data_IF_044054686420
#
_entry.id   IF_044054686420
#
_cell.length_a   1.000
_cell.length_b   1.000
_cell.length_c   1.000
_cell.angle_alpha   90.00
_cell.angle_beta   90.00
_cell.angle_gamma   90.00
#
_symmetry.space_group_name_H-M   'P 1'
#
loop_
_entity.id
_entity.type
_entity.pdbx_description
1 polymer ?
#
# COMPACT_ATOMS: atom_id res chain seq x y z
N UNK A 1 -65.47 -21.51 -91.33
CA UNK A 1 -64.50 -19.94 -90.98
C UNK A 1 -64.64 -19.74 -89.55
N UNK A 2 -63.60 -18.98 -89.40
CA UNK A 2 -63.25 -18.39 -87.66
C UNK A 2 -62.47 -19.14 -86.56
N UNK A 3 -61.25 -19.93 -87.53
CA UNK A 3 -59.81 -19.60 -86.56
C UNK A 3 -59.47 -17.94 -86.25
N UNK A 4 -59.15 -17.91 -84.64
CA UNK A 4 -58.89 -16.53 -84.14
C UNK A 4 -59.30 -15.97 -83.08
N UNK A 5 -59.71 -16.74 -82.08
CA UNK A 5 -59.41 -16.73 -80.71
C UNK A 5 -58.49 -17.43 -80.03
N UNK A 6 -57.98 -18.89 -80.33
CA UNK A 6 -56.67 -19.13 -79.85
C UNK A 6 -55.27 -18.83 -79.62
N UNK A 7 -54.98 -17.75 -80.29
CA UNK A 7 -53.31 -17.37 -81.18
C UNK A 7 -53.23 -15.82 -79.82
N UNK A 8 -54.02 -15.74 -79.05
CA UNK A 8 -53.97 -14.59 -77.98
C UNK A 8 -53.69 -14.82 -76.83
N UNK A 9 -54.41 -16.07 -76.68
CA UNK A 9 -54.51 -16.78 -74.93
C UNK A 9 -52.95 -17.68 -74.63
N UNK A 10 -52.55 -17.59 -76.09
CA UNK A 10 -51.10 -18.31 -75.74
C UNK A 10 -50.14 -17.68 -75.99
N UNK A 11 -50.08 -16.38 -76.72
CA UNK A 11 -49.40 -15.25 -76.56
C UNK A 11 -49.00 -14.51 -75.19
N UNK A 12 -49.87 -14.10 -74.81
CA UNK A 12 -49.87 -13.75 -73.56
C UNK A 12 -49.68 -14.53 -72.33
N UNK A 13 -49.78 -15.87 -72.31
CA UNK A 13 -49.01 -17.02 -71.66
C UNK A 13 -47.45 -16.69 -71.61
N UNK A 14 -47.01 -17.50 -72.89
CA UNK A 14 -45.79 -17.02 -73.68
C UNK A 14 -45.13 -15.88 -73.09
N UNK A 15 -45.60 -14.83 -73.37
CA UNK A 15 -44.76 -13.67 -72.48
C UNK A 15 -44.57 -13.29 -70.84
N UNK A 16 -45.44 -14.20 -70.26
CA UNK A 16 -45.21 -14.32 -69.10
C UNK A 16 -44.09 -15.16 -68.38
N UNK A 17 -44.47 -16.35 -69.03
CA UNK A 17 -43.32 -16.95 -68.57
C UNK A 17 -41.66 -16.99 -68.94
N UNK A 18 -41.77 -16.46 -69.77
CA UNK A 18 -40.64 -15.88 -70.71
C UNK A 18 -39.84 -14.24 -69.65
N UNK A 19 -40.30 -13.82 -68.81
CA UNK A 19 -40.44 -12.71 -67.81
C UNK A 19 -39.69 -13.17 -66.71
N UNK A 20 -39.84 -14.62 -66.57
CA UNK A 20 -40.00 -15.22 -64.50
C UNK A 20 -38.90 -15.78 -64.92
N UNK A 21 -38.45 -16.24 -65.97
CA UNK A 21 -37.10 -17.10 -66.05
C UNK A 21 -35.53 -16.38 -65.67
N UNK A 22 -35.44 -14.97 -65.98
CA UNK A 22 -34.41 -14.18 -65.89
C UNK A 22 -34.43 -13.66 -64.70
N UNK A 23 -34.66 -14.21 -63.38
CA UNK A 23 -34.16 -13.57 -62.35
C UNK A 23 -33.16 -15.03 -61.90
N UNK A 24 -32.01 -14.93 -62.22
CA UNK A 24 -30.81 -15.44 -62.04
C UNK A 24 -30.31 -14.61 -60.96
N UNK A 25 -30.88 -14.90 -59.66
CA UNK A 25 -30.07 -14.41 -58.05
C UNK A 25 -29.02 -14.20 -58.38
N UNK A 26 -27.83 -12.80 -58.96
CA UNK A 26 -26.61 -12.07 -59.07
C UNK A 26 -26.03 -13.06 -57.71
N UNK A 27 -25.30 -13.33 -57.14
CA UNK A 27 -24.96 -13.70 -55.80
C UNK A 27 -23.71 -11.94 -56.45
N UNK A 28 -24.36 -11.42 -55.47
CA UNK A 28 -24.01 -10.35 -55.19
C UNK A 28 -22.39 -10.01 -54.66
N UNK A 29 -21.40 -9.92 -54.86
CA UNK A 29 -20.09 -9.41 -54.58
C UNK A 29 -20.22 -9.91 -52.78
N UNK A 30 -19.40 -11.08 -52.63
CA UNK A 30 -19.26 -10.94 -51.25
C UNK A 30 -19.17 -9.46 -50.41
N UNK A 31 -20.68 -9.41 -49.31
CA UNK A 31 -20.51 -8.40 -49.03
C UNK A 31 -19.41 -8.64 -47.76
N UNK A 32 -18.11 -7.73 -47.56
CA UNK A 32 -17.40 -8.13 -46.57
C UNK A 32 -17.79 -7.98 -45.44
N UNK A 33 -17.69 -9.21 -44.49
CA UNK A 33 -18.01 -9.30 -43.41
C UNK A 33 -18.14 -8.04 -42.72
N UNK A 34 -19.01 -7.88 -42.05
CA UNK A 34 -19.43 -6.44 -41.41
C UNK A 34 -18.13 -5.94 -40.27
N UNK A 35 -17.66 -5.00 -40.96
CA UNK A 35 -16.36 -4.81 -40.00
C UNK A 35 -16.68 -3.67 -39.25
N UNK A 36 -17.67 -3.56 -38.74
CA UNK A 36 -18.17 -1.79 -37.75
C UNK A 36 -18.24 -2.75 -36.10
N UNK A 37 -18.07 -3.29 -36.32
CA UNK A 37 -17.79 -3.84 -34.82
C UNK A 37 -17.03 -3.26 -34.10
N UNK A 38 -16.67 -3.06 -32.13
CA UNK A 38 -15.59 -3.03 -31.82
C UNK A 38 -14.27 -3.40 -32.03
N UNK A 39 -13.11 -2.91 -31.70
CA UNK A 39 -11.93 -3.37 -31.94
C UNK A 39 -11.78 -4.57 -29.99
N UNK A 40 -10.94 -5.52 -30.38
CA UNK A 40 -10.73 -6.58 -29.20
C UNK A 40 -10.36 -5.25 -28.22
N UNK A 41 -10.27 -5.69 -26.76
CA UNK A 41 -9.40 -5.25 -25.92
C UNK A 41 -7.99 -5.40 -26.34
N UNK A 42 -6.81 -5.24 -26.16
CA UNK A 42 -5.40 -5.41 -26.09
C UNK A 42 -4.76 -5.27 -24.87
N UNK A 43 -5.19 -4.75 -23.40
CA UNK A 43 -4.76 -4.45 -22.24
C UNK A 43 -5.24 -5.17 -21.16
N UNK A 44 -5.84 -5.57 -21.70
CA UNK A 44 -6.34 -6.46 -20.49
C UNK A 44 -5.60 -7.23 -19.16
N UNK A 45 -5.49 -6.88 -17.91
CA UNK A 45 -4.30 -7.24 -17.28
C UNK A 45 -5.30 -8.00 -15.85
N UNK A 46 -4.79 -8.95 -15.56
CA UNK A 46 -5.07 -9.48 -13.94
C UNK A 46 -4.07 -9.80 -13.05
N UNK A 47 -4.03 -9.22 -11.55
CA UNK A 47 -3.22 -9.53 -10.71
C UNK A 47 -3.77 -10.21 -9.24
N UNK A 48 -3.46 -10.78 -8.66
CA UNK A 48 -4.02 -11.27 -7.63
C UNK A 48 -3.47 -9.83 -6.64
N UNK A 49 -4.75 -9.61 -5.85
CA UNK A 49 -4.24 -8.76 -4.59
C UNK A 49 -5.31 -9.02 -3.41
N UNK A 50 -4.83 -8.59 -2.24
CA UNK A 50 -5.63 -8.44 -1.04
C UNK A 50 -7.33 -8.62 -1.80
N UNK A 51 -7.76 -9.73 -0.57
CA UNK A 51 -9.42 -9.96 -0.76
C UNK A 51 -9.73 -9.88 -2.54
N UNK A 52 -9.13 -10.64 -3.37
CA UNK A 52 -9.44 -10.90 -5.40
C UNK A 52 -8.39 -10.67 -6.08
N UNK A 53 -9.47 -10.82 -6.86
CA UNK A 53 -8.36 -10.24 -8.70
C UNK A 53 -9.14 -9.48 -9.01
N UNK A 54 -7.70 -8.47 -9.33
CA UNK A 54 -8.17 -7.34 -10.03
C UNK A 54 -7.78 -7.35 -11.83
N UNK A 55 -9.02 -6.97 -12.34
CA UNK A 55 -8.60 -6.84 -13.64
C UNK A 55 -8.87 -5.43 -13.74
N UNK A 56 -8.06 -5.04 -14.73
CA UNK A 56 -7.85 -3.59 -15.58
C UNK A 56 -7.69 -3.78 -16.92
N UNK A 57 -8.64 -3.19 -18.02
CA UNK A 57 -8.41 -2.79 -19.17
C UNK A 57 -9.00 -1.64 -19.75
N UNK A 58 -8.53 -0.95 -21.08
CA UNK A 58 -8.52 0.41 -21.65
C UNK A 58 -10.35 0.12 -22.68
N UNK A 59 -11.53 0.79 -22.66
CA UNK A 59 -12.60 0.46 -23.36
C UNK A 59 -12.11 1.13 -24.53
N UNK A 60 -12.55 0.08 -25.41
CA UNK A 60 -12.09 0.34 -26.90
C UNK A 60 -12.58 2.03 -27.78
N UNK A 61 -11.94 2.58 -28.34
CA UNK A 61 -13.01 3.76 -28.91
C UNK A 61 -13.07 3.48 -30.04
N UNK A 62 -12.38 2.45 -31.35
CA UNK A 62 -12.83 2.21 -32.10
C UNK A 62 -13.15 0.90 -32.60
N UNK A 63 -13.63 1.24 -34.11
CA UNK A 63 -14.05 -0.14 -34.31
C UNK A 63 -13.09 -1.04 -35.48
N UNK A 64 -12.74 -1.81 -36.01
CA UNK A 64 -12.08 -2.73 -36.27
C UNK A 64 -11.60 -1.85 -37.55
N UNK A 65 -12.30 -1.15 -38.31
CA UNK A 65 -11.79 -0.41 -39.45
C UNK A 65 -11.44 1.07 -38.97
N UNK A 66 -10.62 0.95 -37.98
CA UNK A 66 -10.28 2.13 -37.24
C UNK A 66 -10.95 3.38 -36.83
N UNK A 67 -12.29 3.22 -37.31
CA UNK A 67 -13.54 4.45 -37.22
C UNK A 67 -13.49 4.99 -35.80
N UNK A 68 -14.37 5.85 -35.22
CA UNK A 68 -14.33 6.17 -33.84
C UNK A 68 -15.33 5.59 -33.76
N UNK A 69 -15.66 4.88 -32.18
CA UNK A 69 -17.11 4.42 -32.03
C UNK A 69 -17.45 5.87 -30.85
N UNK A 70 -18.70 6.24 -31.56
CA UNK A 70 -19.30 7.34 -30.96
C UNK A 70 -20.77 6.93 -29.73
N UNK A 71 -20.22 5.56 -29.74
CA UNK A 71 -22.00 5.71 -28.69
C UNK A 71 -21.45 3.89 -28.52
N UNK A 72 -20.59 3.58 -27.19
CA UNK A 72 -20.26 2.63 -26.78
C UNK A 72 -21.25 1.99 -25.97
N UNK A 73 -21.36 0.70 -26.07
CA UNK A 73 -22.57 0.22 -25.41
C UNK A 73 -22.23 -0.66 -24.36
N UNK A 74 -21.92 -1.71 -24.01
CA UNK A 74 -21.47 -2.90 -22.71
C UNK A 74 -20.31 -3.52 -22.92
N UNK A 75 -19.58 -4.10 -21.91
CA UNK A 75 -18.45 -4.41 -21.63
C UNK A 75 -18.60 -5.58 -21.26
N UNK A 76 -18.38 -6.80 -21.52
CA UNK A 76 -18.82 -8.13 -20.09
C UNK A 76 -17.53 -8.94 -20.43
N UNK A 77 -17.66 -9.56 -18.84
CA UNK A 77 -16.21 -9.93 -18.11
C UNK A 77 -17.20 -11.98 -18.66
N UNK A 78 -15.57 -12.70 -19.07
CA UNK A 78 -15.99 -13.82 -18.79
C UNK A 78 -14.96 -14.74 -17.76
N UNK A 79 -15.17 -15.82 -17.13
CA UNK A 79 -14.10 -16.04 -16.41
C UNK A 79 -14.23 -17.50 -16.55
N UNK A 80 -13.06 -18.82 -16.87
CA UNK A 80 -13.16 -20.15 -16.14
C UNK A 80 -12.12 -20.29 -14.87
N UNK A 81 -12.19 -21.21 -14.83
CA UNK A 81 -10.49 -21.56 -13.67
C UNK A 81 -11.21 -23.32 -13.93
N UNK A 82 -9.64 -23.19 -13.48
CA UNK A 82 -8.88 -24.92 -13.84
C UNK A 82 -8.02 -24.70 -13.11
N UNK A 83 -7.13 -26.33 -12.39
CA UNK A 83 -6.13 -26.48 -11.60
C UNK A 83 -5.09 -26.48 -12.24
N UNK A 84 -4.51 -25.21 -13.37
CA UNK A 84 -3.23 -24.36 -13.41
C UNK A 84 -2.46 -25.65 -14.64
N UNK A 85 -2.72 -26.59 -14.91
CA UNK A 85 -2.09 -27.39 -15.57
C UNK A 85 -2.19 -26.80 -17.21
N UNK A 86 -1.54 -27.06 -17.93
CA UNK A 86 -1.29 -27.01 -19.38
C UNK A 86 -2.04 -26.00 -20.00
N UNK A 87 -2.33 -25.58 -21.27
CA UNK A 87 -2.65 -24.62 -21.91
C UNK A 87 -4.54 -24.02 -21.26
N UNK A 88 -4.97 -22.64 -21.20
CA UNK A 88 -6.04 -22.22 -20.48
C UNK A 88 -7.00 -22.79 -21.64
N UNK A 89 -8.29 -22.29 -21.26
CA UNK A 89 -9.59 -23.24 -22.26
C UNK A 89 -9.56 -22.42 -23.26
N UNK A 90 -9.71 -22.13 -24.62
CA UNK A 90 -9.82 -21.60 -26.12
C UNK A 90 -11.13 -20.77 -25.73
N UNK A 91 -10.74 -19.47 -25.89
CA UNK A 91 -11.95 -18.31 -25.60
C UNK A 91 -13.01 -18.21 -26.92
N UNK A 92 -13.43 -19.01 -27.23
CA UNK A 92 -14.46 -19.64 -28.36
C UNK A 92 -15.71 -18.41 -28.39
N UNK A 93 -15.87 -17.86 -29.54
CA UNK A 93 -16.92 -16.92 -29.43
C UNK A 93 -18.20 -17.75 -29.67
N UNK A 94 -19.25 -17.31 -28.95
CA UNK A 94 -20.59 -18.31 -29.79
C UNK A 94 -22.05 -17.47 -29.29
N UNK A 95 -22.40 -16.88 -31.00
CA UNK A 95 -22.95 -15.53 -30.92
C UNK A 95 -22.29 -14.30 -29.58
N UNK A 96 -23.38 -14.35 -28.52
CA UNK A 96 -22.80 -13.04 -27.05
C UNK A 96 -21.94 -13.71 -26.41
N UNK A 97 -21.50 -14.73 -25.91
CA UNK A 97 -21.34 -15.66 -25.00
C UNK A 97 -19.85 -15.76 -25.56
N UNK A 98 -19.21 -16.30 -24.15
CA UNK A 98 -17.68 -17.23 -24.76
C UNK A 98 -17.99 -18.68 -23.97
N UNK A 99 -17.75 -19.87 -25.30
CA UNK A 99 -18.22 -20.86 -24.70
C UNK A 99 -17.49 -21.98 -23.87
N UNK A 100 -18.18 -22.43 -22.74
CA UNK A 100 -17.06 -23.11 -21.45
C UNK A 100 -16.75 -21.62 -20.25
N UNK A 101 -17.17 -20.77 -20.76
CA UNK A 101 -16.81 -19.50 -19.77
C UNK A 101 -17.74 -18.66 -18.97
N UNK A 102 -17.80 -18.58 -18.09
CA UNK A 102 -18.98 -17.96 -16.89
C UNK A 102 -19.10 -16.43 -17.29
N UNK A 103 -20.29 -16.17 -17.38
CA UNK A 103 -20.24 -14.41 -17.74
C UNK A 103 -20.50 -13.83 -15.77
N UNK A 104 -19.09 -13.07 -15.29
CA UNK A 104 -19.10 -12.92 -13.56
C UNK A 104 -19.48 -11.08 -13.60
N UNK A 105 -19.36 -10.05 -14.43
CA UNK A 105 -19.90 -9.46 -14.54
C UNK A 105 -20.13 -8.22 -16.64
N UNK A 106 -21.09 -7.41 -16.20
CA UNK A 106 -21.30 -6.63 -17.47
C UNK A 106 -21.30 -4.80 -16.87
N UNK A 107 -21.26 -4.28 -17.94
CA UNK A 107 -20.22 -2.55 -17.51
C UNK A 107 -20.58 -1.96 -18.64
N UNK A 108 -21.83 -0.84 -18.21
CA UNK A 108 -22.62 -0.10 -19.32
C UNK A 108 -21.47 0.92 -19.23
N UNK A 109 -20.88 1.19 -20.65
CA UNK A 109 -20.60 1.93 -21.10
C UNK A 109 -20.77 3.44 -21.38
N UNK A 110 -21.94 3.55 -21.76
CA UNK A 110 -22.93 4.79 -21.97
C UNK A 110 -23.27 5.37 -21.04
N UNK A 111 -24.00 6.95 -20.77
CA UNK A 111 -24.47 7.10 -19.88
C UNK A 111 -26.12 6.70 -18.72
N UNK A 112 -25.88 6.54 -17.92
CA UNK A 112 -24.68 6.65 -16.86
C UNK A 112 -23.57 5.50 -16.61
N UNK A 113 -22.43 5.86 -17.10
CA UNK A 113 -21.71 4.72 -17.22
C UNK A 113 -21.66 4.03 -15.93
N UNK A 114 -20.88 2.66 -15.48
CA UNK A 114 -20.64 1.57 -14.67
C UNK A 114 -19.86 2.36 -13.99
N UNK A 115 -19.86 2.54 -12.79
CA UNK A 115 -18.73 3.17 -11.30
C UNK A 115 -17.37 2.65 -11.58
N UNK A 116 -17.35 1.57 -12.42
CA UNK A 116 -16.25 0.74 -12.63
C UNK A 116 -15.12 1.79 -13.36
N UNK A 117 -15.95 3.15 -14.52
CA UNK A 117 -15.14 3.14 -15.81
C UNK A 117 -14.90 4.96 -15.06
N UNK A 118 -13.36 4.89 -15.16
CA UNK A 118 -12.79 6.12 -15.27
C UNK A 118 -11.90 6.21 -16.18
N UNK A 119 -12.16 7.92 -16.66
CA UNK A 119 -10.98 8.03 -17.49
C UNK A 119 -10.85 7.44 -19.03
N UNK A 120 -11.81 6.36 -19.32
CA UNK A 120 -12.33 5.29 -20.46
C UNK A 120 -11.41 4.05 -19.95
N UNK A 121 -11.27 4.22 -19.00
CA UNK A 121 -10.41 2.99 -18.23
C UNK A 121 -11.30 1.85 -17.09
N UNK A 122 -11.65 1.08 -17.11
CA UNK A 122 -12.21 -0.05 -16.06
C UNK A 122 -11.26 -0.43 -14.94
N UNK A 123 -11.52 -0.61 -14.09
CA UNK A 123 -10.97 -1.43 -13.12
C UNK A 123 -11.75 -2.10 -12.29
N UNK A 124 -12.00 -3.44 -12.13
CA UNK A 124 -13.17 -4.56 -11.23
C UNK A 124 -12.06 -5.28 -10.51
N UNK A 125 -12.49 -5.46 -8.85
CA UNK A 125 -12.28 -7.03 -8.50
C UNK A 125 -13.31 -7.79 -8.40
N UNK A 126 -13.01 -8.99 -8.76
CA UNK A 126 -13.41 -10.28 -8.82
C UNK A 126 -13.41 -10.97 -7.43
N UNK A 127 -14.17 -10.92 -6.62
CA UNK A 127 -14.55 -11.76 -4.93
C UNK A 127 -14.96 -13.16 -4.96
N UNK A 128 -15.89 -13.65 -6.37
CA UNK A 128 -16.59 -14.35 -6.10
C UNK A 128 -16.17 -16.10 -6.28
N UNK A 129 -16.41 -16.55 -5.52
CA UNK A 129 -16.29 -17.91 -5.17
C UNK A 129 -14.42 -18.53 -5.60
N UNK A 130 -13.97 -17.28 -5.36
CA UNK A 130 -12.43 -18.10 -5.25
C UNK A 130 -11.38 -18.96 -4.83
N UNK A 131 -11.06 -19.64 -5.16
CA UNK A 131 -10.20 -21.21 -4.66
C UNK A 131 -8.90 -20.70 -4.81
N UNK A 132 -8.05 -20.70 -3.54
CA UNK A 132 -6.69 -21.09 -3.17
C UNK A 132 -5.65 -21.89 -4.54
N UNK A 133 -4.90 -21.91 -5.00
CA UNK A 133 -4.22 -22.51 -5.96
C UNK A 133 -5.11 -22.75 -7.33
N UNK A 134 -6.03 -21.91 -7.28
CA UNK A 134 -6.65 -22.18 -8.75
C UNK A 134 -6.43 -21.32 -9.98
N UNK A 135 -5.87 -21.60 -11.04
CA UNK A 135 -5.98 -20.64 -11.91
C UNK A 135 -7.26 -19.92 -12.93
N UNK A 136 -7.50 -18.72 -12.64
CA UNK A 136 -8.22 -18.11 -13.15
C UNK A 136 -8.23 -17.63 -14.35
N UNK A 137 -9.05 -17.64 -15.63
CA UNK A 137 -8.90 -16.96 -16.77
C UNK A 137 -9.93 -16.43 -17.44
N UNK A 138 -9.53 -15.17 -17.78
CA UNK A 138 -10.73 -13.84 -17.91
C UNK A 138 -10.25 -13.52 -19.25
N UNK A 139 -11.25 -13.39 -19.82
CA UNK A 139 -11.78 -12.67 -21.15
C UNK A 139 -12.50 -11.46 -21.28
N UNK A 140 -12.40 -10.49 -22.02
CA UNK A 140 -13.85 -9.44 -22.47
C UNK A 140 -14.22 -9.51 -23.80
N UNK A 141 -15.62 -9.18 -23.58
CA UNK A 141 -16.00 -8.81 -24.77
C UNK A 141 -16.78 -7.54 -24.94
N UNK A 142 -16.47 -6.72 -25.93
CA UNK A 142 -17.11 -5.36 -26.39
C UNK A 142 -18.72 -5.35 -27.34
N UNK A 143 -19.23 -5.34 -26.83
CA UNK A 143 -20.59 -4.72 -27.65
C UNK A 143 -20.78 -3.15 -27.85
N UNK A 144 -21.10 -2.94 -29.27
CA UNK A 144 -21.87 -1.36 -29.07
C UNK A 144 -23.14 -0.63 -29.06
N UNK A 145 -23.48 0.00 -28.97
CA UNK A 145 -25.16 0.58 -28.90
C UNK A 145 -25.63 -0.37 -30.06
N UNK A 146 -25.65 -0.76 -31.10
CA UNK A 146 -26.35 -1.53 -31.93
C UNK A 146 -26.24 -2.86 -32.09
N UNK A 147 -25.70 -3.23 -30.76
CA UNK A 147 -25.78 -4.57 -30.58
C UNK A 147 -24.57 -5.16 -31.24
N UNK A 148 -23.16 -4.89 -32.33
CA UNK A 148 -22.65 -5.70 -32.57
C UNK A 148 -21.69 -6.09 -31.25
N UNK A 149 -20.89 -6.95 -31.69
CA UNK A 149 -20.02 -7.79 -30.68
C UNK A 149 -18.77 -8.07 -31.49
N UNK A 150 -17.59 -7.17 -30.91
CA UNK A 150 -16.35 -7.25 -31.52
C UNK A 150 -15.85 -8.76 -30.86
N UNK A 151 -14.53 -9.11 -31.40
CA UNK A 151 -14.00 -10.47 -31.20
C UNK A 151 -13.47 -10.33 -30.09
N UNK A 152 -13.25 -11.51 -28.82
CA UNK A 152 -12.87 -11.39 -27.81
C UNK A 152 -11.52 -10.87 -27.86
N UNK A 153 -10.89 -10.25 -26.17
CA UNK A 153 -9.91 -9.75 -25.62
C UNK A 153 -8.73 -11.09 -25.60
N UNK A 154 -7.52 -10.75 -25.42
CA UNK A 154 -6.51 -11.74 -25.63
C UNK A 154 -7.04 -12.31 -23.45
N UNK A 155 -6.78 -13.66 -24.02
CA UNK A 155 -6.53 -14.31 -22.67
C UNK A 155 -5.84 -13.69 -21.44
N UNK A 156 -6.09 -13.57 -20.19
CA UNK A 156 -5.18 -13.32 -19.41
C UNK A 156 -5.46 -14.68 -18.00
N UNK A 157 -4.28 -15.28 -18.01
CA UNK A 157 -4.79 -16.24 -16.76
C UNK A 157 -4.03 -15.71 -15.60
N UNK A 158 -4.25 -15.92 -14.11
CA UNK A 158 -3.84 -15.62 -12.78
C UNK A 158 -3.76 -16.81 -12.13
N UNK A 159 -2.65 -17.01 -11.26
CA UNK A 159 -3.31 -18.06 -9.72
C UNK A 159 -3.78 -17.26 -8.98
N UNK A 160 -4.57 -17.70 -8.34
CA UNK A 160 -5.30 -16.98 -7.19
C UNK A 160 -4.54 -17.53 -5.54
N UNK A 161 -3.98 -17.09 -5.49
CA UNK A 161 -2.91 -17.63 -4.04
C UNK A 161 -2.80 -17.68 -2.77
N UNK A 162 -2.98 -18.33 -1.56
CA UNK A 162 -3.15 -18.33 -0.82
C UNK A 162 -2.23 -17.00 -0.06
N UNK A 163 -2.70 -15.98 1.18
CA UNK A 163 -1.98 -15.15 1.70
C UNK A 163 -1.41 -15.91 2.87
N UNK A 164 -0.10 -15.67 3.53
CA UNK A 164 -0.21 -15.70 4.88
C UNK A 164 -0.83 -15.36 5.91
N UNK A 165 -0.59 -16.47 7.54
CA UNK A 165 -1.48 -15.63 8.13
C UNK A 165 -0.65 -14.47 9.07
N UNK A 166 -1.00 -13.86 9.51
CA UNK A 166 -0.73 -13.15 10.54
C UNK A 166 0.67 -13.16 11.35
N UNK A 167 1.45 -12.49 10.97
CA UNK A 167 2.69 -12.76 11.75
C UNK A 167 2.80 -12.34 13.33
N UNK A 168 3.17 -13.42 14.23
CA UNK A 168 3.24 -13.79 15.29
C UNK A 168 4.26 -13.13 16.43
N UNK A 169 4.22 -13.15 17.84
CA UNK A 169 5.01 -12.31 18.61
C UNK A 169 5.54 -11.05 18.55
N UNK A 170 4.45 -10.07 17.76
CA UNK A 170 5.23 -8.79 17.36
C UNK A 170 5.50 -7.95 18.62
N UNK A 171 7.22 -7.65 18.83
CA UNK A 171 7.61 -7.10 20.19
C UNK A 171 8.26 -5.72 19.53
N UNK A 172 8.28 -4.11 20.26
CA UNK A 172 8.72 -3.01 20.04
C UNK A 172 9.75 -3.12 21.20
N UNK A 173 10.54 -2.41 21.00
CA UNK A 173 11.37 -1.83 21.89
C UNK A 173 11.76 -0.57 21.80
N UNK A 174 11.22 0.80 22.52
CA UNK A 174 11.54 1.73 22.22
C UNK A 174 13.00 2.25 22.42
N UNK A 175 12.94 3.15 21.45
CA UNK A 175 14.19 3.98 21.75
C UNK A 175 14.59 5.50 21.35
N UNK A 176 15.36 6.05 21.60
CA UNK A 176 15.38 7.85 21.47
C UNK A 176 14.76 7.80 20.05
N UNK A 177 13.79 8.50 20.26
CA UNK A 177 13.39 9.30 18.75
C UNK A 177 12.72 8.06 18.02
N UNK A 178 12.33 6.87 18.46
CA UNK A 178 12.42 5.55 17.27
C UNK A 178 11.59 4.22 18.30
N UNK A 179 11.25 3.45 17.45
CA UNK A 179 10.99 2.06 17.86
C UNK A 179 11.71 1.08 16.66
N UNK A 180 12.65 0.00 17.69
CA UNK A 180 12.98 -1.18 17.11
C UNK A 180 11.65 -2.19 17.27
N UNK A 181 11.46 -2.84 16.03
CA UNK A 181 9.99 -3.79 16.02
C UNK A 181 10.64 -4.72 15.57
N UNK A 182 10.23 -6.08 15.90
CA UNK A 182 10.75 -7.74 15.56
C UNK A 182 9.88 -8.70 15.92
N UNK A 183 9.38 -9.57 14.72
CA UNK A 183 8.29 -10.58 15.03
C UNK A 183 8.82 -11.72 14.57
N UNK A 184 7.65 -13.12 14.67
CA UNK A 184 7.80 -14.30 14.22
C UNK A 184 7.16 -14.15 12.90
N UNK A 185 7.62 -14.90 11.81
CA UNK A 185 7.11 -14.81 10.64
C UNK A 185 6.72 -16.29 10.52
N UNK A 186 4.97 -16.29 10.47
CA UNK A 186 4.01 -17.06 9.48
C UNK A 186 4.36 -18.28 8.91
N UNK A 187 4.60 -19.77 9.40
CA UNK A 187 4.94 -20.80 9.07
C UNK A 187 3.83 -21.72 7.92
N UNK A 188 2.64 -20.67 8.23
CA UNK A 188 1.98 -21.49 6.96
C UNK A 188 0.85 -20.36 6.29
N UNK A 189 0.23 -20.92 5.34
CA UNK A 189 -0.50 -19.72 4.33
C UNK A 189 -2.10 -20.00 5.23
N UNK A 190 -2.91 -18.70 5.06
CA UNK A 190 -4.44 -19.03 5.44
C UNK A 190 -5.17 -20.47 4.63
N UNK A 191 -4.30 -21.17 3.84
CA UNK A 191 -5.36 -22.64 3.19
C UNK A 191 -4.30 -23.71 4.10
N UNK A 192 -3.50 -23.30 5.09
CA UNK A 192 -2.92 -24.26 5.63
C UNK A 192 -1.81 -24.96 4.97
N UNK A 193 -1.34 -24.36 4.19
CA UNK A 193 -0.03 -25.19 3.23
C UNK A 193 0.96 -24.03 3.94
N UNK A 194 2.38 -25.23 3.45
CA UNK A 194 3.61 -24.38 4.56
C UNK A 194 4.20 -22.96 3.60
N UNK A 195 4.79 -22.39 4.49
CA UNK A 195 5.50 -21.01 3.79
C UNK A 195 6.67 -21.67 3.06
N UNK A 196 6.87 -21.36 1.96
CA UNK A 196 8.23 -22.13 1.39
C UNK A 196 8.86 -20.66 0.69
N UNK A 197 8.79 -19.85 0.68
CA UNK A 197 9.49 -18.84 -0.03
C UNK A 197 9.50 -17.32 0.83
N UNK A 198 10.75 -16.63 1.01
CA UNK A 198 10.65 -15.41 1.89
C UNK A 198 9.82 -14.55 1.65
N UNK A 199 9.02 -14.83 2.79
CA UNK A 199 7.77 -13.47 2.83
C UNK A 199 8.53 -11.94 2.83
N UNK A 200 8.02 -10.57 2.71
CA UNK A 200 7.76 -9.42 2.70
C UNK A 200 7.27 -9.25 4.17
N UNK A 201 7.16 -8.00 4.64
CA UNK A 201 6.51 -7.87 5.46
C UNK A 201 5.87 -6.14 5.32
N UNK A 202 4.72 -5.73 5.24
CA UNK A 202 4.71 -4.50 5.76
C UNK A 202 4.40 -3.83 7.08
N UNK A 203 4.92 -3.19 7.27
CA UNK A 203 4.69 -2.52 9.11
C UNK A 203 3.70 -1.31 8.39
N UNK A 204 3.11 -1.16 9.60
CA UNK A 204 1.59 -0.45 9.98
C UNK A 204 1.72 0.49 11.31
N UNK A 205 1.31 1.66 10.60
CA UNK A 205 1.79 2.64 12.45
C UNK A 205 0.28 3.13 12.82
N UNK A 206 -0.17 3.36 13.40
CA UNK A 206 -1.65 3.96 13.75
C UNK A 206 -1.03 5.16 14.91
N UNK A 207 -2.14 6.53 15.08
CA UNK A 207 -1.44 7.21 16.15
C UNK A 207 -2.32 7.17 17.13
N UNK A 208 -3.73 6.53 17.17
CA UNK A 208 -4.20 6.06 18.26
C UNK A 208 -4.65 4.23 18.13
N UNK A 209 -5.28 3.81 19.19
CA UNK A 209 -5.62 2.36 19.17
C UNK A 209 -6.76 2.23 17.96
N UNK A 210 -7.85 2.96 17.79
CA UNK A 210 -8.86 2.68 17.20
C UNK A 210 -8.41 3.35 15.53
N UNK A 211 -7.61 4.32 14.98
CA UNK A 211 -7.60 4.70 14.06
C UNK A 211 -6.92 3.58 13.22
N UNK A 212 -7.51 3.61 11.82
CA UNK A 212 -6.79 2.90 10.33
C UNK A 212 -5.47 3.17 10.13
N UNK A 213 -4.55 2.21 10.81
CA UNK A 213 -3.63 2.30 10.60
C UNK A 213 -2.76 2.50 8.82
N UNK A 214 -1.53 3.02 8.65
CA UNK A 214 -0.75 3.45 7.34
C UNK A 214 0.58 2.78 7.14
N UNK A 215 0.87 2.06 6.09
CA UNK A 215 1.85 1.18 5.65
C UNK A 215 2.87 2.02 6.33
N UNK A 216 4.08 2.07 6.78
CA UNK A 216 5.31 3.36 7.23
C UNK A 216 6.73 3.14 6.22
N UNK A 217 6.58 1.52 5.89
CA UNK A 217 7.79 0.85 5.38
C UNK A 217 7.36 -0.45 4.73
N UNK A 218 8.34 -1.70 4.11
CA UNK A 218 8.00 -2.82 3.80
C UNK A 218 9.27 -3.29 3.73
N UNK A 219 9.59 -4.49 4.45
CA UNK A 219 10.98 -5.12 4.86
C UNK A 219 11.46 -5.70 3.25
N UNK A 220 12.65 -6.07 3.34
CA UNK A 220 13.23 -6.76 2.51
C UNK A 220 12.83 -8.73 2.26
N UNK A 221 12.71 -9.40 1.71
CA UNK A 221 12.10 -10.81 1.82
C UNK A 221 13.20 -11.28 3.01
N UNK A 222 12.24 -12.17 3.99
CA UNK A 222 12.85 -12.78 5.13
C UNK A 222 13.28 -11.89 6.51
N UNK A 223 13.07 -10.73 5.71
CA UNK A 223 13.53 -9.56 7.15
C UNK A 223 12.48 -9.78 7.93
N UNK A 224 12.26 -10.09 9.17
CA UNK A 224 11.90 -10.27 10.67
C UNK A 224 11.60 -8.91 11.62
N UNK A 225 12.57 -7.81 11.33
CA UNK A 225 12.83 -6.57 12.15
C UNK A 225 12.47 -5.29 11.07
N UNK A 226 12.61 -4.39 11.78
CA UNK A 226 12.51 -2.62 11.15
C UNK A 226 12.37 -1.77 12.28
N UNK A 227 12.92 -0.97 12.01
CA UNK A 227 13.10 0.20 12.84
C UNK A 227 12.24 1.42 12.17
N UNK A 228 11.76 1.98 12.86
CA UNK A 228 11.06 3.16 12.87
C UNK A 228 11.80 4.19 13.50
N UNK A 229 11.98 5.59 12.46
CA UNK A 229 12.62 6.60 13.70
C UNK A 229 11.98 7.50 13.26
N UNK A 230 12.82 8.74 13.93
CA UNK A 230 12.15 10.29 13.56
C UNK A 230 10.92 10.61 14.42
N UNK A 231 10.35 10.10 15.58
CA UNK A 231 9.45 9.79 16.22
C UNK A 231 9.61 10.82 17.17
N UNK A 232 8.37 11.10 17.63
CA UNK A 232 8.47 12.13 18.84
C UNK A 232 8.47 10.95 20.65
N UNK A 233 9.09 11.46 21.37
CA UNK A 233 9.74 10.59 22.35
C UNK A 233 8.43 10.77 23.29
N UNK A 234 8.43 10.08 24.29
CA UNK A 234 7.16 10.63 25.03
C UNK A 234 5.52 10.37 24.82
N UNK A 235 5.08 10.32 23.26
CA UNK A 235 4.04 9.91 22.55
C UNK A 235 3.71 8.22 22.35
N UNK A 236 3.17 7.98 22.26
CA UNK A 236 2.65 6.72 22.26
C UNK A 236 2.18 6.18 20.66
N UNK A 237 2.46 5.32 19.69
CA UNK A 237 2.13 4.85 18.64
C UNK A 237 2.04 3.25 18.91
N UNK A 238 1.08 2.77 17.96
CA UNK A 238 0.41 2.21 18.14
C UNK A 238 0.94 1.07 16.68
N UNK A 239 1.40 0.12 16.33
CA UNK A 239 2.09 -0.90 15.51
C UNK A 239 1.64 -2.07 15.12
N UNK A 240 1.34 -2.76 14.02
CA UNK A 240 1.04 -4.19 13.72
C UNK A 240 2.00 -4.29 12.51
N UNK A 241 1.98 -5.27 12.22
CA UNK A 241 2.70 -6.35 11.13
C UNK A 241 1.86 -6.70 10.24
N UNK A 242 1.46 -6.57 8.75
CA UNK A 242 1.30 -7.79 7.75
C UNK A 242 2.49 -8.78 6.72
N UNK A 243 2.29 -9.98 6.74
CA UNK A 243 3.16 -10.39 5.89
C UNK A 243 2.66 -10.47 4.45
N UNK A 244 3.63 -10.59 3.44
CA UNK A 244 2.79 -10.16 2.26
C UNK A 244 3.78 -11.17 1.26
N UNK A 245 3.23 -12.02 1.00
CA UNK A 245 3.96 -13.08 -0.17
C UNK A 245 3.62 -12.65 -1.31
N UNK A 246 4.73 -12.93 -2.43
CA UNK A 246 5.20 -12.59 -3.99
C UNK A 246 5.53 -13.82 -4.31
N UNK A 247 4.36 -14.41 -5.53
CA UNK A 247 4.89 -15.32 -6.53
C UNK A 247 4.83 -14.60 -7.92
N UNK A 248 5.88 -14.93 -8.68
CA UNK A 248 5.44 -14.36 -10.08
C UNK A 248 5.14 -12.67 -9.88
N UNK A 249 3.72 -12.75 -10.72
CA UNK A 249 3.33 -11.33 -11.40
C UNK A 249 2.07 -11.49 -9.81
N UNK A 250 2.06 -12.27 -9.01
CA UNK A 250 0.99 -12.68 -8.02
C UNK A 250 1.46 -11.78 -6.60
N UNK A 251 0.42 -11.11 -5.55
CA UNK A 251 0.62 -10.49 -4.69
C UNK A 251 -0.33 -11.12 -3.43
N UNK A 252 0.09 -11.35 -2.52
CA UNK A 252 -1.28 -12.12 -1.26
C UNK A 252 -0.60 -11.62 0.04
N UNK A 253 -1.52 -10.54 0.91
CA UNK A 253 -1.47 -9.78 1.80
C UNK A 253 -2.04 -10.50 2.79
N UNK A 254 -1.20 -10.57 3.84
CA UNK A 254 -2.27 -11.86 5.29
C UNK A 254 -2.78 -10.97 5.82
N UNK A 255 -3.49 -10.93 6.84
CA UNK A 255 -3.80 -10.19 8.40
C UNK A 255 -3.15 -9.58 8.96
N UNK A 256 -3.40 -8.13 9.68
CA UNK A 256 -2.06 -7.61 10.43
C UNK A 256 -2.58 -8.36 11.66
N UNK A 257 -1.14 -8.65 11.90
CA UNK A 257 -0.83 -9.24 13.81
C UNK A 257 -1.84 -8.45 14.32
N UNK A 258 -1.84 -8.60 15.86
CA UNK A 258 -2.13 -7.62 16.84
C UNK A 258 -1.46 -6.76 17.19
N UNK A 259 -2.23 -5.77 17.59
CA UNK A 259 -1.64 -4.16 17.46
C UNK A 259 -0.44 -4.10 18.65
N UNK A 260 0.50 -3.54 19.22
CA UNK A 260 1.20 -3.29 20.19
C UNK A 260 1.23 -1.88 20.51
N UNK A 261 1.51 -1.70 21.25
CA UNK A 261 1.56 0.12 22.02
C UNK A 261 3.27 0.21 22.29
N UNK A 262 3.92 1.22 21.80
CA UNK A 262 4.74 1.51 22.24
C UNK A 262 5.50 2.76 21.85
N UNK A 263 5.78 3.06 23.37
CA UNK A 263 6.08 5.13 23.61
C UNK A 263 7.58 5.01 23.66
N UNK A 264 7.97 5.73 22.04
CA UNK A 264 9.37 5.79 22.24
C UNK A 264 10.15 7.02 23.63
N UNK A 265 11.61 6.51 24.31
CA UNK A 265 11.31 7.59 25.11
C UNK A 265 13.45 7.82 25.12
N UNK A 266 13.69 9.26 25.69
CA UNK A 266 14.81 9.37 25.61
C UNK A 266 15.52 8.74 27.22
N UNK A 267 16.05 7.87 26.96
CA UNK A 267 17.02 7.62 28.35
C UNK A 267 18.67 7.47 28.18
N UNK A 268 18.71 7.76 27.75
CA UNK A 268 20.36 8.57 27.62
C UNK A 268 20.40 10.06 27.92
N UNK A 269 21.26 9.77 29.48
CA UNK A 269 21.47 11.63 29.71
C UNK A 269 22.51 12.37 28.77
N UNK A 270 22.37 13.57 29.74
CA UNK A 270 23.25 14.27 28.41
C UNK A 270 24.93 14.17 29.03
N UNK A 271 25.50 14.23 28.01
CA UNK A 271 27.09 14.37 28.28
C UNK A 271 27.48 15.51 29.52
N UNK A 272 28.38 14.79 30.49
CA UNK A 272 28.57 16.24 31.61
C UNK A 272 29.10 17.35 31.13
N UNK A 273 29.29 18.59 31.56
CA UNK A 273 30.10 19.78 31.70
C UNK A 273 31.15 19.84 31.93
N UNK A 274 32.20 20.34 30.69
CA UNK A 274 33.11 20.65 31.53
C UNK A 274 33.84 22.09 31.63
N UNK A 275 35.13 21.76 32.61
CA UNK A 275 35.80 23.00 32.37
C UNK A 275 34.72 24.19 33.64
N UNK A 276 34.49 23.40 35.01
CA UNK A 276 33.51 24.19 35.78
C UNK A 276 34.87 24.75 36.21
N UNK A 277 35.20 25.86 36.90
CA UNK A 277 35.88 26.80 37.75
C UNK A 277 34.55 27.40 38.78
N UNK A 278 35.88 27.97 39.73
CA UNK A 278 34.90 28.56 40.76
C UNK A 278 36.37 29.50 41.56
N UNK A 279 35.26 30.58 41.99
CA UNK A 279 36.67 31.70 42.35
C UNK A 279 35.74 32.23 43.83
N UNK A 280 36.34 31.77 44.89
CA UNK A 280 35.73 32.64 46.30
C UNK A 280 35.81 33.84 46.71
N UNK A 281 34.62 34.53 47.44
CA UNK A 281 35.03 35.39 48.02
C UNK A 281 34.43 35.57 49.08
N UNK A 282 34.46 36.38 49.64
CA UNK A 282 33.69 36.75 51.16
C UNK A 282 32.22 36.72 50.89
N UNK A 283 31.83 35.29 51.85
CA UNK A 283 30.95 34.69 51.86
C UNK A 283 29.93 34.41 50.78
N UNK A 284 30.69 34.31 49.45
CA UNK A 284 30.09 33.85 48.18
C UNK A 284 31.09 32.93 47.28
N UNK A 285 30.61 31.73 46.82
CA UNK A 285 31.29 31.35 45.20
C UNK A 285 30.82 31.72 43.89
N UNK A 286 31.34 32.17 42.98
CA UNK A 286 31.12 32.14 41.89
C UNK A 286 31.42 31.17 40.71
N UNK A 287 30.65 30.86 40.55
CA UNK A 287 30.65 29.31 39.07
C UNK A 287 30.89 29.66 37.97
N UNK A 288 31.57 29.26 37.04
CA UNK A 288 31.49 28.89 35.67
C UNK A 288 31.93 28.03 35.20
N UNK A 289 31.33 27.25 33.80
CA UNK A 289 31.54 26.41 32.92
C UNK A 289 31.20 26.56 31.92
N UNK A 290 31.78 25.25 30.51
CA UNK A 290 31.50 25.14 29.10
C UNK A 290 30.13 25.09 29.31
N UNK A 291 29.69 25.72 28.17
CA UNK A 291 28.32 25.05 28.16
C UNK A 291 27.82 23.35 27.44
N UNK A 292 27.30 23.13 27.69
CA UNK A 292 26.71 21.76 26.93
C UNK A 292 26.92 21.80 25.29
N UNK A 293 27.11 20.88 25.11
CA UNK A 293 27.28 20.65 23.30
C UNK A 293 25.91 20.47 22.87
N UNK A 294 24.89 19.43 23.89
CA UNK A 294 23.57 19.03 23.43
C UNK A 294 22.50 20.09 23.51
N UNK A 295 21.78 20.34 22.63
CA UNK A 295 20.64 21.31 22.34
C UNK A 295 19.89 20.79 23.00
N UNK A 296 19.62 19.63 23.84
CA UNK A 296 18.33 19.63 24.70
C UNK A 296 18.49 19.35 26.06
N UNK A 297 19.60 20.43 26.63
CA UNK A 297 19.76 20.69 27.77
C UNK A 297 18.69 21.49 28.04
N UNK A 298 18.27 21.50 29.22
CA UNK A 298 17.07 22.04 30.10
C UNK A 298 17.66 22.86 30.96
N UNK A 299 18.34 22.15 32.15
CA UNK A 299 18.53 22.97 33.17
C UNK A 299 20.07 22.34 33.43
N UNK A 300 21.13 23.32 34.07
CA UNK A 300 22.61 22.90 34.77
C UNK A 300 21.83 22.81 36.25
N UNK A 301 22.59 21.50 37.43
CA UNK A 301 22.55 21.67 38.55
C UNK A 301 23.63 21.84 39.19
N UNK A 302 23.25 22.48 40.37
CA UNK A 302 24.69 22.36 40.59
C UNK A 302 24.52 22.24 42.28
N UNK A 303 25.87 21.39 42.80
CA UNK A 303 25.56 21.01 44.06
C UNK A 303 27.38 21.28 44.63
N UNK A 304 26.76 21.40 45.89
CA UNK A 304 28.05 21.66 47.21
C UNK A 304 28.31 21.11 47.79
N UNK A 305 29.16 20.28 48.35
CA UNK A 305 29.49 19.99 49.56
C UNK A 305 30.57 20.77 50.65
N UNK A 306 30.22 20.58 52.21
CA UNK A 306 31.12 21.04 52.27
C UNK A 306 32.24 20.29 53.71
N UNK A 307 33.14 20.26 53.93
CA UNK A 307 34.58 19.28 54.25
C UNK A 307 33.86 17.89 54.04
N UNK A 308 33.71 17.36 54.22
CA UNK A 308 33.49 15.27 54.28
C UNK A 308 32.05 15.24 53.93
N UNK A 309 30.83 15.88 54.10
CA UNK A 309 29.47 16.12 54.10
C UNK A 309 29.20 16.05 52.31
N UNK A 310 28.04 15.15 52.26
CA UNK A 310 27.85 14.62 50.77
C UNK A 310 26.85 16.03 50.17
N UNK A 311 27.50 15.81 48.70
CA UNK A 311 26.69 16.86 48.22
C UNK A 311 25.20 17.37 47.79
N UNK A 312 24.80 18.55 48.54
CA UNK A 312 23.76 18.89 48.31
C UNK A 312 23.63 20.04 47.20
N UNK A 313 22.06 19.84 46.61
CA UNK A 313 21.68 20.58 45.42
C UNK A 313 21.68 21.89 46.12
N UNK A 314 22.39 23.43 45.56
CA UNK A 314 22.40 24.51 45.81
C UNK A 314 21.69 25.19 44.69
N UNK A 315 21.10 24.94 43.51
CA UNK A 315 20.85 25.80 42.24
C UNK A 315 20.75 25.15 41.00
N UNK A 316 20.15 25.67 40.39
CA UNK A 316 19.49 25.11 38.76
C UNK A 316 20.03 26.88 38.10
N UNK A 317 20.31 26.32 37.11
CA UNK A 317 20.80 27.90 35.72
C UNK A 317 20.35 26.74 34.61
N UNK A 318 19.45 27.87 33.91
CA UNK A 318 18.94 27.54 32.68
C UNK A 318 19.60 28.21 31.39
N UNK A 319 19.82 27.30 30.46
CA UNK A 319 20.93 27.85 29.05
C UNK A 319 20.14 28.79 28.74
N UNK A 320 20.76 30.05 27.91
CA UNK A 320 22.46 29.80 28.15
C UNK A 320 23.37 30.09 28.92
N UNK A 321 22.57 30.02 30.01
CA UNK A 321 23.41 30.47 31.01
C UNK A 321 24.30 29.92 31.76
N UNK A 322 25.30 29.55 31.72
CA UNK A 322 27.06 28.98 32.79
C UNK A 322 27.26 29.43 33.69
N UNK A 323 26.90 29.69 34.70
CA UNK A 323 27.55 30.79 35.42
C UNK A 323 26.18 30.71 36.75
N UNK A 324 26.92 30.79 37.91
CA UNK A 324 26.36 30.65 39.09
C UNK A 324 26.93 31.30 40.29
N UNK A 325 26.09 32.08 41.19
CA UNK A 325 26.84 32.16 42.27
C UNK A 325 26.03 31.85 43.61
N UNK A 326 26.67 31.04 44.36
CA UNK A 326 26.35 30.21 45.57
C UNK A 326 26.79 31.24 46.39
N UNK A 327 25.94 31.97 47.64
CA UNK A 327 25.86 33.16 48.79
C UNK A 327 25.67 32.58 50.05
N UNK A 328 25.76 33.51 50.40
CA UNK A 328 25.80 33.15 52.53
C UNK A 328 26.49 32.19 52.87
N UNK A 329 27.79 31.65 52.00
CA UNK A 329 28.65 31.11 53.33
C UNK A 329 29.12 31.32 54.17
N UNK A 330 29.28 30.51 55.11
CA UNK A 330 30.68 30.79 55.96
C UNK A 330 32.01 30.62 55.24
N UNK A 331 32.63 30.88 56.61
CA UNK A 331 34.14 30.59 56.07
C UNK A 331 34.09 28.87 56.26
N UNK A 332 35.15 28.35 55.43
CA UNK A 332 35.52 26.95 54.99
C UNK A 332 35.34 26.58 53.38
N UNK A 333 36.10 25.35 53.82
CA UNK A 333 36.72 24.42 51.89
C UNK A 333 35.09 23.83 52.06
N UNK A 334 34.70 24.20 50.39
CA UNK A 334 33.51 23.56 49.46
C UNK A 334 34.25 23.13 48.39
N UNK A 335 33.44 21.69 48.37
CA UNK A 335 33.55 20.96 46.79
C UNK A 335 32.43 20.81 45.73
N UNK A 336 32.70 21.56 44.63
CA UNK A 336 31.49 21.72 43.88
C UNK A 336 31.43 20.49 42.21
N UNK A 337 30.73 20.62 41.87
CA UNK A 337 30.00 19.99 40.69
C UNK A 337 28.62 20.43 40.03
N UNK A 338 28.45 20.48 38.62
CA UNK A 338 27.58 20.70 38.10
C UNK A 338 27.25 19.30 36.87
N UNK A 339 26.09 19.23 36.70
CA UNK A 339 24.95 18.02 35.92
C UNK A 339 24.77 18.79 34.88
N UNK A 340 24.47 18.23 33.77
CA UNK A 340 23.63 18.33 33.14
C UNK A 340 22.14 17.88 32.67
N UNK A 341 21.02 18.33 32.90
CA UNK A 341 19.68 17.65 32.90
C UNK A 341 19.23 18.22 31.34
N UNK A 342 18.44 17.15 30.98
CA UNK A 342 17.66 16.88 29.91
C UNK A 342 15.80 17.48 29.52
N UNK A 343 15.62 18.26 28.89
CA UNK A 343 14.24 18.20 28.87
C UNK A 343 13.17 17.34 28.81
N UNK A 344 13.72 16.15 28.28
CA UNK A 344 13.00 14.65 28.28
C UNK A 344 12.00 15.02 29.45
N UNK A 345 10.59 13.90 29.32
CA UNK A 345 9.90 13.75 30.63
C UNK A 345 10.80 13.06 32.08
N UNK A 346 11.62 12.41 31.72
CA UNK A 346 12.62 11.56 32.70
C UNK A 346 13.65 12.33 33.17
N UNK A 347 13.82 13.47 32.79
CA UNK A 347 14.80 14.93 32.92
C UNK A 347 15.86 14.24 33.29
N UNK A 348 16.91 13.34 32.01
CA UNK A 348 17.78 12.80 32.43
C UNK A 348 19.07 13.60 32.85
N UNK A 349 19.96 13.35 33.87
CA UNK A 349 20.65 13.71 34.60
C UNK A 349 21.54 13.33 34.44
N UNK A 350 23.25 14.29 33.95
CA UNK A 350 24.56 13.71 33.59
C UNK A 350 25.02 13.32 34.39
N UNK A 351 25.87 12.56 34.27
CA UNK A 351 26.86 12.59 35.71
C UNK A 351 27.62 13.96 35.79
N UNK A 352 28.12 14.03 36.95
CA UNK A 352 29.00 15.46 37.59
C UNK A 352 29.88 15.38 36.77
N UNK A 353 30.14 17.15 36.46
CA UNK A 353 31.24 17.28 35.98
C UNK A 353 32.72 17.14 36.61
N UNK A 354 33.85 17.74 36.05
CA UNK A 354 35.25 17.76 37.41
C UNK A 354 34.72 18.82 38.52
N UNK A 355 35.48 17.86 40.01
CA UNK A 355 35.09 18.45 41.16
C UNK A 355 36.33 19.85 41.16
N UNK A 356 35.49 20.58 41.75
CA UNK A 356 36.13 21.83 42.15
C UNK A 356 36.36 22.14 43.75
N UNK A 357 37.72 22.55 44.23
CA UNK A 357 37.71 22.73 45.80
C UNK A 357 38.43 24.19 45.71
N UNK A 358 36.96 24.72 46.40
CA UNK A 358 37.64 26.10 47.16
C UNK A 358 37.49 26.28 48.49
N UNK A 359 38.08 27.46 49.33
CA UNK A 359 38.48 27.77 50.72
C UNK A 359 37.36 29.36 50.43
N UNK A 360 36.44 29.30 51.32
CA UNK A 360 35.88 30.95 51.65
C UNK A 360 36.34 31.23 52.64
N UNK A 361 36.73 32.81 52.76
CA UNK A 361 38.14 33.33 53.72
C UNK A 361 36.76 33.86 54.67
#
# INVERSE_FOLDING_TARGET
MSGGRRQHAVAVVAVVVVVVLGACGRRGNPVPPETRFPQAVNDLTAVAREGGIELTWTVPRRRFDNSRILEPGVARLFRVDDAGTGDPRPALLHGDRIRGYTQIATFRLQEPPSPYLRGGRITYIDRSGLVFGRRYTYVVLTTDAQGRTGPPSARVSVTYIAPPEAPGALRGEPTDRGVRLSWQAPATLVDGSPVRDPLTYEVLRAPDPVAAPTVIGRTNPGVTAFEDRGLENDRTYYYAVRAVRSADKMTAAGAASERIAVTPVKTTAPAPVAGLVAVPSRGEVRLSWQPSREPDVATYILYRAAGSAPPARVGAVRPPATTFVDRNLRPGTYRYTVTAQDASARANESRPSNEVIVTVP
#
